data_IF_294913443501
#
_entry.id   IF_294913443501
#
_cell.length_a   1.000
_cell.length_b   1.000
_cell.length_c   1.000
_cell.angle_alpha   90.00
_cell.angle_beta   90.00
_cell.angle_gamma   90.00
#
_symmetry.space_group_name_H-M   'P 1'
#
loop_
_entity.id
_entity.type
_entity.pdbx_description
1 polymer ?
#
# COMPACT_ATOMS: atom_id res chain seq x y z
N UNK A 1 42.87 19.55 13.76
CA UNK A 1 42.74 17.92 13.43
C UNK A 1 42.66 17.82 12.04
N UNK A 2 42.90 16.77 11.60
CA UNK A 2 43.18 16.67 10.06
C UNK A 2 42.29 15.04 10.17
N UNK A 3 41.05 14.75 9.62
CA UNK A 3 40.68 13.32 9.10
C UNK A 3 40.67 13.03 7.42
N UNK A 4 41.41 12.41 7.42
CA UNK A 4 41.36 11.90 6.30
C UNK A 4 40.72 10.50 5.75
N UNK A 5 40.44 10.56 4.07
CA UNK A 5 39.42 9.36 3.48
C UNK A 5 40.06 7.87 4.43
N UNK A 6 38.57 7.56 4.52
CA UNK A 6 38.25 6.18 5.16
C UNK A 6 39.03 6.24 6.68
N UNK A 7 39.09 7.41 7.48
CA UNK A 7 39.17 7.48 8.86
C UNK A 7 37.76 8.16 9.76
N UNK A 8 37.34 7.72 10.70
CA UNK A 8 36.09 8.13 11.35
C UNK A 8 36.78 9.17 12.62
N UNK A 9 36.20 10.38 12.91
CA UNK A 9 36.33 10.49 14.24
C UNK A 9 35.10 10.61 14.89
N UNK A 10 35.40 9.53 15.27
CA UNK A 10 34.00 9.05 16.73
C UNK A 10 34.10 9.78 17.86
N UNK A 11 32.68 10.71 18.01
CA UNK A 11 32.78 11.68 19.00
C UNK A 11 32.23 10.83 20.55
N UNK A 12 32.80 9.82 21.17
CA UNK A 12 32.45 9.30 22.13
C UNK A 12 33.42 9.69 23.42
N UNK A 13 32.51 9.34 24.27
CA UNK A 13 33.28 9.99 25.77
C UNK A 13 32.96 9.11 26.76
N UNK A 14 34.25 7.86 27.00
CA UNK A 14 33.94 6.52 27.58
C UNK A 14 33.75 6.69 28.83
N UNK A 15 32.16 7.09 29.05
CA UNK A 15 31.67 7.13 30.30
C UNK A 15 31.58 8.13 31.32
N UNK A 16 32.17 9.02 30.61
CA UNK A 16 31.94 10.62 31.23
C UNK A 16 31.04 11.56 30.63
N UNK A 17 30.60 10.94 29.80
CA UNK A 17 29.04 12.09 29.27
C UNK A 17 28.18 10.98 28.59
N UNK A 18 27.21 11.00 29.69
CA UNK A 18 26.46 10.13 29.22
C UNK A 18 24.86 10.62 28.01
N UNK A 19 24.84 11.85 28.42
CA UNK A 19 23.56 12.86 28.18
C UNK A 19 24.11 13.95 27.21
N UNK A 20 23.90 15.06 26.53
CA UNK A 20 24.28 16.53 26.20
C UNK A 20 25.30 16.63 26.01
N UNK A 21 26.31 16.08 25.52
CA UNK A 21 27.81 16.39 25.79
C UNK A 21 28.13 17.42 24.36
N UNK A 22 29.06 18.00 25.49
CA UNK A 22 29.74 19.15 24.45
C UNK A 22 31.06 18.72 23.80
N UNK A 23 31.33 19.17 22.85
CA UNK A 23 32.85 18.51 22.44
C UNK A 23 33.29 20.08 21.96
N UNK A 24 34.10 20.20 22.31
CA UNK A 24 35.15 21.33 21.65
C UNK A 24 36.23 21.00 20.85
N UNK A 25 36.74 21.50 19.69
CA UNK A 25 37.67 21.36 18.78
C UNK A 25 38.44 23.00 18.52
N UNK A 26 39.26 23.51 18.24
CA UNK A 26 39.78 24.23 17.70
C UNK A 26 39.39 24.50 15.98
N UNK A 27 40.14 23.64 15.14
CA UNK A 27 40.02 23.38 13.88
C UNK A 27 39.65 21.84 13.56
N UNK A 28 38.78 22.02 12.52
CA UNK A 28 38.49 20.84 11.73
C UNK A 28 38.54 20.21 10.63
N UNK A 29 39.64 19.62 10.20
CA UNK A 29 39.46 19.76 8.37
C UNK A 29 39.39 18.12 7.92
N UNK A 30 37.87 18.20 7.35
CA UNK A 30 37.92 16.72 6.43
C UNK A 30 38.30 16.79 5.40
N UNK A 31 39.23 15.78 5.30
CA UNK A 31 40.35 15.13 3.19
C UNK A 31 39.27 13.94 3.31
N UNK A 32 37.81 14.00 3.27
CA UNK A 32 36.94 12.64 2.96
C UNK A 32 36.66 11.73 4.06
N UNK A 33 37.15 12.35 5.32
CA UNK A 33 36.71 11.63 6.75
C UNK A 33 35.20 11.90 7.39
N UNK A 34 35.11 11.02 8.32
CA UNK A 34 34.37 11.58 8.84
C UNK A 34 34.26 11.93 10.07
N UNK A 35 32.73 12.18 11.13
CA UNK A 35 32.50 12.17 12.29
C UNK A 35 31.33 12.00 12.30
N UNK A 36 31.28 10.36 13.47
CA UNK A 36 30.37 9.96 14.19
C UNK A 36 30.03 10.74 15.85
N UNK A 37 28.66 11.28 15.86
CA UNK A 37 28.32 11.49 16.88
C UNK A 37 27.35 10.92 17.88
N UNK A 38 26.66 10.17 17.55
CA UNK A 38 26.11 8.92 18.43
C UNK A 38 27.14 7.85 19.13
N UNK A 39 26.76 7.73 20.26
CA UNK A 39 27.49 7.07 21.67
C UNK A 39 27.34 5.29 21.62
N UNK A 40 25.79 5.15 21.03
CA UNK A 40 24.97 4.05 20.91
C UNK A 40 24.29 3.33 19.66
N UNK A 41 23.71 2.43 19.65
CA UNK A 41 23.01 1.81 18.72
C UNK A 41 21.79 2.76 18.05
N UNK A 42 21.27 2.93 16.99
CA UNK A 42 19.63 3.71 17.37
C UNK A 42 18.72 2.99 18.10
N UNK A 43 17.97 4.40 18.60
CA UNK A 43 16.78 3.97 19.76
C UNK A 43 16.99 3.89 20.97
N UNK A 44 18.88 3.41 21.57
CA UNK A 44 19.17 3.56 23.00
C UNK A 44 20.14 4.53 23.18
N UNK A 45 20.17 5.42 22.55
CA UNK A 45 21.46 6.96 22.98
C UNK A 45 20.28 7.44 23.79
N UNK A 46 20.65 8.03 25.04
CA UNK A 46 19.91 8.85 25.92
C UNK A 46 21.04 9.96 26.13
N UNK A 47 20.31 10.86 24.75
CA UNK A 47 21.20 12.33 24.81
C UNK A 47 21.37 13.03 23.23
N UNK A 48 21.65 14.09 23.40
CA UNK A 48 22.55 14.55 22.09
C UNK A 48 23.66 15.73 21.92
N UNK A 49 24.43 15.22 20.68
CA UNK A 49 25.76 15.88 20.77
C UNK A 49 26.52 17.26 20.46
N UNK A 50 26.52 18.07 20.72
CA UNK A 50 27.10 19.28 20.73
C UNK A 50 28.63 19.30 19.99
N UNK A 51 29.01 19.47 18.88
CA UNK A 51 30.32 19.81 18.25
C UNK A 51 30.56 21.28 18.01
N UNK A 52 31.77 22.05 19.13
CA UNK A 52 31.74 23.30 19.15
C UNK A 52 32.83 23.58 18.18
N UNK A 53 33.29 24.22 16.95
CA UNK A 53 34.24 24.45 16.26
C UNK A 53 34.57 25.55 16.12
N UNK A 54 36.13 26.04 16.52
CA UNK A 54 36.12 27.68 15.52
C UNK A 54 36.18 27.37 14.63
N UNK A 55 36.81 26.32 13.53
CA UNK A 55 36.94 26.55 12.38
C UNK A 55 36.85 25.17 11.84
N UNK A 56 35.93 25.26 10.15
CA UNK A 56 35.91 23.89 9.52
C UNK A 56 36.60 24.44 8.40
N UNK A 57 37.17 23.07 7.39
CA UNK A 57 37.23 23.29 6.08
C UNK A 57 37.27 22.02 5.21
N UNK A 58 37.55 21.84 4.26
CA UNK A 58 37.82 20.50 3.20
C UNK A 58 35.81 19.92 2.89
N UNK A 59 35.83 18.50 2.92
CA UNK A 59 34.78 17.76 2.74
C UNK A 59 35.10 16.72 3.60
N UNK A 60 33.45 15.95 3.91
CA UNK A 60 33.31 14.75 4.70
C UNK A 60 31.89 15.32 5.13
N UNK A 61 31.70 13.74 5.88
CA UNK A 61 30.46 13.61 6.27
C UNK A 61 30.25 13.15 7.39
N UNK A 62 28.76 13.70 8.08
CA UNK A 62 28.63 14.18 9.89
C UNK A 62 27.57 12.94 9.63
N UNK A 63 27.39 12.06 10.84
CA UNK A 63 26.68 11.25 10.93
C UNK A 63 25.82 11.78 12.11
N UNK A 64 24.83 11.97 12.08
CA UNK A 64 23.92 12.96 13.50
C UNK A 64 22.83 11.90 13.84
N UNK A 65 22.89 11.71 14.99
CA UNK A 65 21.05 11.58 15.61
C UNK A 65 20.31 12.38 15.79
N UNK A 66 19.04 12.28 15.61
CA UNK A 66 18.28 13.01 15.99
C UNK A 66 16.67 12.61 16.64
N UNK A 67 16.19 13.15 17.39
CA UNK A 67 14.59 12.76 18.08
C UNK A 67 14.08 14.16 17.70
N UNK A 68 13.53 13.69 16.38
CA UNK A 68 13.17 15.15 16.25
C UNK A 68 11.36 15.04 16.78
N UNK A 69 10.87 13.74 16.77
CA UNK A 69 9.82 13.72 18.39
C UNK A 69 9.59 14.85 18.99
N UNK A 70 10.88 15.04 19.86
CA UNK A 70 11.19 16.00 21.02
C UNK A 70 11.87 17.12 20.38
N UNK A 71 12.31 17.12 19.38
CA UNK A 71 13.02 18.58 18.27
C UNK A 71 14.38 18.94 19.20
N UNK A 72 14.84 17.24 19.59
CA UNK A 72 16.07 17.66 20.07
C UNK A 72 16.89 16.53 18.83
N UNK A 73 18.47 17.03 18.73
CA UNK A 73 19.38 16.16 17.84
C UNK A 73 20.75 16.98 17.99
N UNK A 74 21.38 15.84 17.78
CA UNK A 74 22.98 16.43 17.34
C UNK A 74 22.88 18.08 16.50
N UNK A 75 23.92 18.71 17.01
CA UNK A 75 24.22 20.29 17.12
C UNK A 75 25.67 19.95 16.42
N UNK A 76 26.34 20.66 14.55
CA UNK A 76 27.45 21.49 14.75
C UNK A 76 27.61 22.54 14.48
N UNK A 77 28.15 23.37 15.38
CA UNK A 77 28.38 24.69 15.62
C UNK A 77 29.65 25.34 15.38
N UNK A 78 29.60 26.24 14.18
CA UNK A 78 31.23 26.65 13.93
C UNK A 78 30.98 28.14 14.34
N UNK A 79 31.61 28.31 15.39
CA UNK A 79 31.12 30.24 15.89
C UNK A 79 32.46 30.87 14.46
N UNK A 80 33.30 30.45 14.15
CA UNK A 80 33.84 31.01 13.33
C UNK A 80 33.93 30.75 11.55
N UNK A 81 34.87 30.49 10.64
CA UNK A 81 33.95 30.20 9.18
C UNK A 81 34.37 28.64 9.08
N UNK A 82 33.18 28.71 7.98
CA UNK A 82 33.11 26.66 7.71
C UNK A 82 33.48 27.33 5.75
N UNK A 83 34.59 26.56 5.68
CA UNK A 83 34.62 26.45 4.18
C UNK A 83 34.57 24.94 3.28
N UNK A 84 34.04 24.87 2.25
CA UNK A 84 34.06 23.38 1.51
C UNK A 84 32.53 22.46 1.69
N UNK A 85 32.30 21.44 1.13
CA UNK A 85 31.20 20.83 1.32
C UNK A 85 30.91 19.60 2.28
N UNK A 86 30.17 19.33 2.84
CA UNK A 86 29.71 18.37 3.66
C UNK A 86 28.46 18.15 3.60
N UNK A 87 28.20 16.82 3.85
CA UNK A 87 27.03 15.52 4.12
C UNK A 87 26.49 15.22 5.76
N UNK A 88 25.77 15.87 5.63
CA UNK A 88 24.90 15.67 6.70
C UNK A 88 23.89 14.16 6.41
N UNK A 89 24.13 12.67 7.62
CA UNK A 89 23.20 11.53 7.78
C UNK A 89 22.83 11.75 8.93
N UNK A 90 21.51 11.78 8.50
CA UNK A 90 20.37 12.04 10.04
C UNK A 90 19.74 10.26 9.97
N UNK A 91 20.08 10.12 10.84
CA UNK A 91 19.04 9.05 11.50
C UNK A 91 17.89 9.29 11.96
N UNK A 92 16.70 8.36 11.31
CA UNK A 92 15.19 8.87 11.53
C UNK A 92 14.64 7.94 12.71
N UNK A 93 13.27 8.24 13.75
CA UNK A 93 12.22 7.85 14.34
C UNK A 93 11.00 7.82 13.60
N UNK A 94 10.51 6.67 13.94
CA UNK A 94 9.12 7.07 13.38
C UNK A 94 7.88 7.31 14.01
N UNK A 95 8.86 8.36 14.74
CA UNK A 95 7.82 9.03 15.58
C UNK A 95 7.95 10.48 15.26
N UNK A 96 6.33 10.97 14.74
CA UNK A 96 6.16 12.35 14.71
C UNK A 96 6.83 13.60 15.74
N UNK A 97 7.35 14.61 15.09
CA UNK A 97 7.79 15.87 16.05
C UNK A 97 6.47 16.47 16.39
N UNK A 98 6.42 16.83 17.63
CA UNK A 98 5.52 17.80 18.66
C UNK A 98 4.65 19.12 17.97
N UNK A 99 5.94 19.26 17.11
CA UNK A 99 5.27 20.77 15.95
C UNK A 99 6.12 20.89 14.73
N UNK A 100 5.91 21.67 13.69
CA UNK A 100 6.33 21.35 12.49
C UNK A 100 7.77 22.19 12.42
N UNK A 101 7.96 22.67 13.28
CA UNK A 101 9.46 23.60 13.74
C UNK A 101 10.27 23.03 13.11
N UNK A 102 11.41 23.48 12.36
CA UNK A 102 12.67 22.88 11.61
C UNK A 102 13.63 22.74 12.95
N UNK A 103 13.93 21.37 12.98
CA UNK A 103 15.30 21.37 13.78
C UNK A 103 16.58 21.37 13.06
N UNK A 104 17.79 22.62 14.30
CA UNK A 104 18.73 22.69 13.42
C UNK A 104 19.43 21.94 13.54
N UNK A 105 20.37 21.67 12.54
CA UNK A 105 21.63 20.93 12.81
C UNK A 105 22.84 21.16 12.99
N UNK A 106 23.13 22.24 11.85
CA UNK A 106 24.07 22.73 11.24
C UNK A 106 24.00 24.71 11.71
N UNK A 107 25.28 25.09 12.38
CA UNK A 107 25.14 26.85 12.61
C UNK A 107 26.77 27.31 12.18
N UNK A 108 26.91 28.20 11.18
CA UNK A 108 27.93 28.94 11.18
C UNK A 108 28.12 30.43 11.52
N UNK A 109 29.87 30.59 11.87
CA UNK A 109 30.08 32.29 12.16
C UNK A 109 30.27 32.92 10.74
N UNK A 110 30.27 32.15 9.31
CA UNK A 110 30.61 33.04 8.58
C UNK A 110 31.13 31.65 7.27
N UNK A 111 31.40 32.48 6.19
CA UNK A 111 32.43 31.18 5.34
C UNK A 111 31.17 30.75 4.04
N UNK A 112 31.53 30.08 3.21
CA UNK A 112 31.24 29.67 2.34
C UNK A 112 31.18 28.12 2.34
N UNK A 113 31.31 27.64 3.23
CA UNK A 113 30.52 26.31 3.22
C UNK A 113 29.35 25.39 2.91
N UNK A 114 28.75 24.41 2.34
CA UNK A 114 27.42 23.79 1.43
C UNK A 114 27.48 22.29 2.55
N UNK A 115 26.44 22.36 2.89
CA UNK A 115 25.56 21.31 3.65
C UNK A 115 24.68 20.78 2.89
N UNK A 116 24.65 19.35 2.85
CA UNK A 116 23.56 18.59 2.05
C UNK A 116 23.16 17.43 2.90
N UNK A 117 22.18 16.67 2.39
CA UNK A 117 21.67 15.81 3.19
C UNK A 117 22.20 14.09 2.18
N UNK A 118 23.25 13.06 3.03
CA UNK A 118 23.72 12.46 2.29
C UNK A 118 22.55 11.24 2.34
N UNK A 119 21.33 10.85 2.93
CA UNK A 119 20.70 10.18 2.77
C UNK A 119 19.74 10.32 1.41
N UNK A 120 19.35 9.12 0.82
CA UNK A 120 19.15 9.21 -0.32
C UNK A 120 17.67 9.53 -0.77
N UNK A 121 18.23 10.27 -1.77
CA UNK A 121 17.33 11.34 -2.32
C UNK A 121 17.99 12.92 -1.44
N UNK A 122 18.50 13.24 -0.87
CA UNK A 122 19.16 14.40 -0.14
C UNK A 122 17.24 14.54 0.78
N UNK A 123 16.52 13.35 1.41
CA UNK A 123 15.35 13.27 2.06
C UNK A 123 15.75 12.15 3.06
N UNK A 124 15.18 12.95 4.29
CA UNK A 124 15.13 12.15 5.62
C UNK A 124 13.91 12.06 5.85
N UNK A 125 13.37 10.88 6.41
CA UNK A 125 12.07 10.52 7.01
C UNK A 125 11.93 10.68 7.92
N UNK A 126 10.71 11.74 8.92
CA UNK A 126 10.65 12.14 10.29
C UNK A 126 9.37 11.60 10.64
N UNK A 127 9.17 10.92 11.24
CA UNK A 127 7.47 10.45 11.91
C UNK A 127 6.67 10.18 10.22
N UNK A 128 5.48 11.40 10.39
CA UNK A 128 5.05 11.15 9.33
C UNK A 128 5.32 11.74 7.91
N UNK A 129 6.28 12.12 7.50
CA UNK A 129 6.52 13.22 7.08
C UNK A 129 8.01 13.20 6.27
N UNK A 130 8.31 13.37 5.16
CA UNK A 130 9.71 13.41 4.33
C UNK A 130 10.54 15.03 4.94
N UNK A 131 11.64 15.02 5.55
CA UNK A 131 12.10 16.17 5.22
C UNK A 131 13.06 16.69 4.48
N UNK A 132 13.50 17.89 4.06
CA UNK A 132 14.98 18.25 3.40
C UNK A 132 15.63 19.11 4.26
N UNK A 133 16.79 19.33 4.36
CA UNK A 133 17.58 19.96 4.92
C UNK A 133 17.52 21.40 3.79
N UNK A 134 17.49 22.91 4.90
CA UNK A 134 17.41 24.07 4.50
C UNK A 134 18.69 25.00 4.92
N UNK A 135 19.23 25.66 4.01
CA UNK A 135 19.69 26.81 4.66
C UNK A 135 18.62 28.00 5.01
N UNK A 136 19.21 28.65 6.12
CA UNK A 136 18.38 30.06 6.92
C UNK A 136 19.54 31.02 6.24
N UNK A 137 19.27 31.55 5.19
CA UNK A 137 20.20 32.82 4.99
C UNK A 137 20.83 33.46 6.06
N UNK A 138 21.45 33.02 7.21
CA UNK A 138 21.89 33.57 8.27
C UNK A 138 23.32 32.39 8.79
N UNK A 139 23.53 31.45 7.58
CA UNK A 139 24.72 30.45 7.93
C UNK A 139 23.90 29.42 9.53
N UNK A 140 23.06 28.80 9.29
CA UNK A 140 22.34 28.01 9.55
C UNK A 140 21.36 27.03 8.67
N UNK A 141 21.30 25.13 9.08
CA UNK A 141 21.14 24.40 8.30
C UNK A 141 19.63 23.72 9.27
N UNK A 142 18.63 23.64 8.49
CA UNK A 142 17.66 22.84 9.30
C UNK A 142 16.47 22.22 8.90
N UNK A 143 16.42 20.88 8.90
CA UNK A 143 15.54 19.86 8.55
C UNK A 143 14.11 20.93 8.57
N UNK A 144 13.82 20.65 7.42
CA UNK A 144 11.85 21.31 6.80
C UNK A 144 11.12 20.25 6.33
N UNK A 145 9.94 20.12 6.55
CA UNK A 145 9.51 19.10 6.36
C UNK A 145 8.50 20.09 4.72
N UNK A 146 8.29 21.39 4.42
CA UNK A 146 8.25 22.32 3.43
C UNK A 146 9.54 21.22 1.94
N UNK A 147 9.02 20.90 1.36
CA UNK A 147 9.79 20.01 0.15
C UNK A 147 10.24 20.47 -1.12
N UNK A 148 9.89 21.94 -1.18
CA UNK A 148 9.76 22.81 -2.56
C UNK A 148 11.71 23.20 -2.38
N UNK A 149 11.81 23.67 -3.45
CA UNK A 149 12.88 24.27 -3.92
C UNK A 149 13.57 25.47 -3.07
N UNK A 150 14.47 26.03 -2.63
CA UNK A 150 14.61 27.04 -2.46
C UNK A 150 14.66 27.96 -3.69
N UNK A 151 14.17 29.37 -3.43
CA UNK A 151 13.15 30.28 -4.64
C UNK A 151 14.56 30.58 -5.36
N UNK A 152 15.04 29.80 -6.83
CA UNK A 152 16.26 30.67 -7.71
C UNK A 152 15.85 32.15 -7.88
N UNK A 153 17.08 32.74 -8.38
CA UNK A 153 16.51 34.08 -8.42
C UNK A 153 16.20 33.70 -10.16
N UNK A 154 15.24 34.56 -10.63
CA UNK A 154 14.39 33.89 -12.15
C UNK A 154 15.66 33.80 -13.01
N UNK A 155 15.74 32.13 -13.41
CA UNK A 155 16.53 32.26 -14.74
C UNK A 155 16.54 33.28 -15.88
N UNK A 156 17.64 33.11 -16.19
CA UNK A 156 17.67 33.93 -17.56
C UNK A 156 17.17 33.29 -18.77
N UNK A 157 16.62 33.52 -19.62
CA UNK A 157 15.42 32.71 -20.18
C UNK A 157 16.67 31.85 -21.02
N UNK A 158 15.89 30.28 -20.63
CA UNK A 158 17.03 29.51 -21.31
C UNK A 158 15.65 28.68 -22.21
N UNK A 159 16.70 28.28 -23.58
CA UNK A 159 15.41 27.84 -24.84
C UNK A 159 15.03 26.23 -24.43
N UNK A 160 15.34 25.56 -23.52
CA UNK A 160 14.84 24.15 -23.03
C UNK A 160 14.17 23.99 -21.81
N UNK A 161 13.13 23.30 -21.97
CA UNK A 161 12.14 23.39 -20.39
C UNK A 161 12.96 22.11 -19.83
N UNK A 162 13.58 22.47 -19.21
CA UNK A 162 13.88 21.64 -17.57
C UNK A 162 12.55 21.02 -17.09
N UNK A 163 12.42 19.57 -16.86
CA UNK A 163 11.40 19.08 -16.13
C UNK A 163 11.17 20.10 -15.14
N UNK A 164 9.60 20.00 -14.68
CA UNK A 164 9.48 21.13 -13.66
C UNK A 164 9.60 20.59 -12.18
N UNK A 165 10.77 21.28 -11.67
CA UNK A 165 10.95 21.36 -10.10
C UNK A 165 9.59 20.57 -9.19
N UNK A 166 9.41 19.37 -8.74
CA UNK A 166 8.18 18.92 -8.11
C UNK A 166 7.69 20.11 -7.34
N UNK A 167 7.01 20.93 -7.31
CA UNK A 167 6.02 21.90 -6.26
C UNK A 167 5.84 21.02 -5.23
N UNK A 168 5.73 20.34 -4.14
CA UNK A 168 5.61 18.98 -3.45
C UNK A 168 5.99 20.26 -2.57
N UNK A 169 4.89 20.23 -1.29
CA UNK A 169 5.08 20.77 -0.12
C UNK A 169 5.30 19.86 1.40
N UNK A 170 4.66 19.22 0.86
CA UNK A 170 4.97 18.00 1.99
C UNK A 170 4.57 16.63 1.26
N UNK A 171 5.47 15.55 1.99
CA UNK A 171 5.03 14.23 1.26
C UNK A 171 5.43 13.09 2.26
N UNK A 172 4.49 12.03 2.55
CA UNK A 172 4.71 10.92 3.42
C UNK A 172 6.12 10.46 3.47
N UNK A 173 6.02 10.26 4.72
CA UNK A 173 7.40 9.30 4.90
C UNK A 173 7.09 7.14 4.17
N UNK A 174 8.56 6.91 3.80
CA UNK A 174 7.96 5.74 3.19
C UNK A 174 7.08 4.65 4.27
N UNK A 175 7.34 4.83 6.01
CA UNK A 175 6.29 3.79 6.93
C UNK A 175 5.34 4.77 7.05
N UNK A 176 4.84 5.94 6.62
CA UNK A 176 3.30 5.86 6.73
C UNK A 176 2.64 5.62 5.11
N UNK A 177 3.57 5.61 4.12
CA UNK A 177 3.12 5.16 3.35
C UNK A 177 2.93 3.44 3.19
N UNK A 178 3.85 2.88 3.69
CA UNK A 178 3.61 1.32 4.16
C UNK A 178 2.25 1.11 5.03
N UNK A 179 2.06 1.77 5.89
CA UNK A 179 0.70 1.86 7.11
C UNK A 179 -0.52 1.74 6.08
N UNK A 180 -0.87 2.88 5.26
CA UNK A 180 -1.55 3.37 3.99
C UNK A 180 -1.60 2.28 2.75
N UNK A 181 -0.73 1.65 2.79
CA UNK A 181 -1.11 0.77 1.36
C UNK A 181 -1.70 -0.61 2.70
N UNK A 182 -1.14 -0.56 3.17
CA UNK A 182 -1.81 -1.97 3.97
C UNK A 182 -3.02 -2.03 4.31
N UNK A 183 -3.61 -0.63 4.96
CA UNK A 183 -4.80 -0.37 5.09
C UNK A 183 -5.41 -0.87 3.78
N UNK A 184 -5.38 -0.16 2.70
CA UNK A 184 -6.14 -0.38 1.56
C UNK A 184 -6.28 -1.91 0.99
N UNK A 185 -5.72 -2.79 1.61
CA UNK A 185 -5.31 -4.25 0.73
C UNK A 185 -6.69 -5.22 1.36
N UNK A 186 -6.86 -5.46 2.15
CA UNK A 186 -7.91 -6.05 2.62
C UNK A 186 -9.35 -5.97 1.63
N UNK A 187 -10.13 -4.63 1.48
CA UNK A 187 -11.32 -5.10 0.19
C UNK A 187 -10.77 -5.48 -0.87
N UNK A 188 -9.52 -5.86 -1.18
CA UNK A 188 -9.09 -5.85 -2.91
C UNK A 188 -8.58 -7.48 -2.71
N UNK A 189 -8.20 -8.00 -1.53
CA UNK A 189 -8.57 -9.37 -1.07
C UNK A 189 -10.05 -10.22 -0.89
N UNK A 190 -10.90 -9.54 -0.55
CA UNK A 190 -12.46 -9.72 -0.11
C UNK A 190 -13.14 -9.47 -1.50
N UNK A 191 -12.54 -8.53 -2.29
CA UNK A 191 -13.33 -8.81 -4.15
C UNK A 191 -13.38 -9.77 -4.85
N UNK A 192 -11.43 -10.16 -4.92
CA UNK A 192 -11.04 -10.83 -5.58
C UNK A 192 -11.30 -12.63 -5.43
N UNK A 193 -11.69 -12.87 -4.38
CA UNK A 193 -12.48 -14.44 -3.63
C UNK A 193 -13.97 -14.51 -4.09
N UNK A 194 -14.65 -13.19 -3.87
CA UNK A 194 -15.69 -12.86 -3.85
C UNK A 194 -16.20 -13.22 -5.32
N UNK A 195 -15.15 -12.68 -6.40
CA UNK A 195 -15.41 -12.68 -7.61
C UNK A 195 -15.37 -14.07 -8.71
N UNK A 196 -14.41 -14.93 -7.60
CA UNK A 196 -14.54 -16.35 -8.11
C UNK A 196 -16.03 -17.13 -7.60
N UNK A 197 -16.17 -16.56 -6.33
CA UNK A 197 -18.14 -17.19 -5.94
C UNK A 197 -18.88 -16.64 -7.14
N UNK A 198 -19.00 -15.24 -7.49
CA UNK A 198 -19.41 -15.23 -8.41
C UNK A 198 -19.63 -15.49 -10.09
N UNK A 199 -18.48 -16.07 -10.70
CA UNK A 199 -17.97 -16.89 -11.48
C UNK A 199 -18.48 -18.60 -11.55
N UNK A 200 -19.01 -18.71 -10.00
CA UNK A 200 -19.57 -20.28 -9.80
C UNK A 200 -20.80 -20.03 -10.26
N UNK A 201 -21.94 -18.82 -9.43
CA UNK A 201 -23.04 -18.96 -9.62
C UNK A 201 -23.90 -18.60 -10.92
N UNK A 202 -22.83 -18.37 -11.52
CA UNK A 202 -23.06 -17.93 -12.94
C UNK A 202 -23.22 -19.13 -13.80
N UNK A 203 -21.83 -20.42 -13.69
CA UNK A 203 -21.70 -21.36 -14.19
C UNK A 203 -22.83 -22.44 -13.94
N UNK A 204 -23.19 -22.15 -12.67
CA UNK A 204 -24.35 -23.26 -12.23
C UNK A 204 -25.54 -23.17 -12.86
N UNK A 205 -26.09 -22.22 -13.58
CA UNK A 205 -27.29 -21.91 -14.62
C UNK A 205 -27.20 -22.83 -15.37
N UNK A 206 -26.09 -23.66 -15.91
CA UNK A 206 -25.72 -24.73 -16.79
C UNK A 206 -26.16 -26.57 -16.34
N UNK A 207 -25.87 -26.33 -15.03
CA UNK A 207 -25.75 -27.97 -14.17
C UNK A 207 -27.26 -28.80 -14.58
N UNK A 208 -27.17 -29.91 -14.68
CA UNK A 208 -28.54 -30.84 -14.44
C UNK A 208 -28.74 -31.33 -13.00
N UNK A 209 -27.83 -31.38 -12.70
CA UNK A 209 -27.57 -32.25 -11.56
C UNK A 209 -27.80 -31.84 -9.99
N UNK A 210 -28.31 -32.06 -9.00
CA UNK A 210 -28.45 -31.52 -7.63
C UNK A 210 -27.23 -31.17 -6.87
N UNK A 211 -26.18 -31.89 -6.64
CA UNK A 211 -25.22 -31.91 -5.50
C UNK A 211 -23.67 -31.71 -6.51
N UNK A 212 -22.79 -30.75 -6.02
CA UNK A 212 -21.70 -30.24 -6.56
C UNK A 212 -20.25 -29.91 -5.76
N UNK A 213 -19.76 -30.89 -5.49
CA UNK A 213 -18.49 -29.79 -5.03
C UNK A 213 -17.32 -29.28 -6.33
N UNK A 214 -16.81 -28.29 -5.90
CA UNK A 214 -16.05 -27.06 -6.77
C UNK A 214 -14.85 -26.63 -6.01
N UNK A 215 -13.97 -26.12 -6.76
CA UNK A 215 -12.66 -25.63 -6.73
C UNK A 215 -12.07 -24.92 -7.87
N UNK A 216 -11.89 -23.67 -7.08
CA UNK A 216 -11.87 -22.70 -8.12
C UNK A 216 -9.84 -22.28 -7.69
N UNK A 217 -8.58 -21.50 -8.40
CA UNK A 217 -8.01 -21.04 -7.96
C UNK A 217 -7.71 -19.95 -8.93
N UNK A 218 -7.27 -18.86 -8.44
CA UNK A 218 -7.08 -17.55 -9.25
C UNK A 218 -5.87 -16.45 -9.14
N UNK A 219 -5.59 -16.17 -10.03
CA UNK A 219 -4.53 -14.54 -9.44
C UNK A 219 -4.75 -13.67 -10.25
N UNK A 220 -4.53 -12.29 -9.54
CA UNK A 220 -4.85 -10.95 -9.47
C UNK A 220 -3.62 -9.89 -9.46
N UNK A 221 -3.24 -9.20 -10.48
CA UNK A 221 -2.33 -8.04 -10.46
C UNK A 221 -3.26 -6.66 -10.35
N UNK A 222 -2.56 -6.00 -9.29
CA UNK A 222 -2.82 -4.63 -8.95
C UNK A 222 -1.89 -3.35 -8.73
N UNK A 223 -2.38 -2.30 -9.45
CA UNK A 223 -1.40 -1.30 -9.17
C UNK A 223 -2.76 -0.82 -8.70
N UNK A 224 -1.97 0.15 -7.56
CA UNK A 224 -3.08 0.59 -6.62
C UNK A 224 -2.65 2.14 -5.80
N UNK A 225 -3.58 3.21 -6.46
CA UNK A 225 -3.20 4.50 -5.72
C UNK A 225 -4.27 5.12 -5.15
N UNK A 226 -3.53 5.63 -3.65
CA UNK A 226 -4.38 5.77 -2.81
C UNK A 226 -4.79 7.45 -2.65
N UNK A 227 -6.22 8.00 -1.43
CA UNK A 227 -6.19 9.32 -1.53
C UNK A 227 -5.42 10.29 -0.74
N UNK A 228 -4.54 9.43 0.17
CA UNK A 228 -3.66 9.65 1.07
C UNK A 228 -2.13 10.10 -0.08
N UNK A 229 -1.59 10.02 -1.15
CA UNK A 229 -0.50 9.28 -1.73
C UNK A 229 -0.19 8.33 -1.63
N UNK A 230 -0.38 7.20 -1.04
CA UNK A 230 0.36 5.86 -1.20
C UNK A 230 -0.21 5.28 -2.28
N UNK A 231 1.18 4.22 -2.74
CA UNK A 231 1.01 3.37 -4.36
C UNK A 231 1.92 2.29 -3.73
N UNK A 232 0.97 1.36 -4.91
CA UNK A 232 1.80 -0.25 -4.34
C UNK A 232 1.47 -1.22 -5.69
N UNK A 233 1.69 -1.96 -5.32
CA UNK A 233 1.68 -3.25 -6.52
C UNK A 233 1.20 -4.47 -5.96
N UNK A 234 0.41 -4.99 -6.29
CA UNK A 234 -0.14 -6.15 -5.37
C UNK A 234 -0.10 -7.39 -6.54
N UNK A 235 0.38 -8.55 -6.26
CA UNK A 235 0.05 -10.00 -6.39
C UNK A 235 -0.62 -10.82 -5.68
N UNK A 236 -1.53 -11.35 -6.06
CA UNK A 236 -2.48 -11.78 -4.93
C UNK A 236 -3.01 -13.36 -6.01
N UNK A 237 -2.90 -14.10 -5.25
CA UNK A 237 -3.32 -15.30 -5.45
C UNK A 237 -4.55 -16.17 -4.42
N UNK A 238 -4.82 -16.92 -4.65
CA UNK A 238 -5.61 -18.18 -3.74
C UNK A 238 -6.45 -19.04 -4.43
N UNK A 239 -6.65 -19.83 -3.49
CA UNK A 239 -7.64 -20.89 -3.68
C UNK A 239 -9.10 -21.20 -2.91
N UNK A 240 -10.17 -21.58 -3.12
CA UNK A 240 -11.17 -21.20 -3.16
C UNK A 240 -12.13 -23.17 -3.43
N UNK A 241 -12.71 -23.62 -2.43
CA UNK A 241 -12.98 -24.69 -2.24
C UNK A 241 -14.97 -24.91 -2.20
N UNK A 242 -15.85 -25.19 -2.51
CA UNK A 242 -16.87 -25.19 -2.14
C UNK A 242 -18.20 -26.28 -2.38
N UNK A 243 -19.10 -26.78 -1.79
CA UNK A 243 -20.48 -27.83 -1.71
C UNK A 243 -21.50 -26.99 -2.24
N UNK A 244 -22.56 -27.51 -3.30
CA UNK A 244 -23.34 -26.38 -3.78
C UNK A 244 -24.29 -27.27 -3.82
N UNK A 245 -25.91 -27.08 -3.75
CA UNK A 245 -27.13 -27.93 -4.01
C UNK A 245 -27.84 -27.14 -5.21
N UNK A 246 -28.25 -27.80 -6.06
CA UNK A 246 -29.54 -27.10 -6.96
C UNK A 246 -30.74 -27.68 -6.89
N UNK A 247 -31.73 -26.95 -6.28
CA UNK A 247 -32.87 -27.81 -5.97
C UNK A 247 -33.79 -27.01 -7.22
N UNK A 248 -34.19 -27.66 -8.20
CA UNK A 248 -35.91 -27.89 -8.97
C UNK A 248 -36.84 -27.17 -8.67
N UNK A 249 -37.85 -26.58 -8.83
CA UNK A 249 -39.20 -26.04 -8.43
C UNK A 249 -39.98 -25.99 -10.04
N UNK A 250 -41.04 -25.98 -9.83
CA UNK A 250 -42.16 -25.44 -11.07
C UNK A 250 -41.63 -24.53 -11.70
N UNK A 251 -41.91 -23.35 -11.21
CA UNK A 251 -41.43 -22.21 -11.98
C UNK A 251 -39.81 -21.46 -11.69
N UNK A 252 -38.72 -22.36 -10.60
CA UNK A 252 -37.94 -21.55 -10.54
C UNK A 252 -36.46 -22.87 -9.96
N UNK A 253 -35.18 -22.28 -10.05
CA UNK A 253 -34.42 -23.43 -9.52
C UNK A 253 -33.79 -22.36 -8.32
N UNK A 254 -33.05 -22.71 -7.44
CA UNK A 254 -32.53 -22.18 -6.27
C UNK A 254 -30.76 -22.95 -6.38
N UNK A 255 -30.00 -22.27 -5.79
CA UNK A 255 -28.59 -23.05 -5.71
C UNK A 255 -28.54 -22.33 -4.17
N UNK A 256 -28.11 -23.68 -3.57
CA UNK A 256 -27.56 -23.37 -1.84
C UNK A 256 -26.27 -23.60 -1.33
N UNK A 257 -24.74 -22.68 -1.37
CA UNK A 257 -24.18 -23.69 -0.97
C UNK A 257 -22.77 -22.85 -0.14
N UNK A 258 -21.77 -23.71 0.58
CA UNK A 258 -21.13 -23.01 1.47
C UNK A 258 -19.42 -23.47 0.83
N UNK A 259 -18.58 -21.97 1.00
CA UNK A 259 -17.34 -21.94 0.88
C UNK A 259 -16.35 -21.60 1.65
N UNK A 260 -15.13 -22.40 1.52
CA UNK A 260 -13.75 -21.94 2.44
C UNK A 260 -12.79 -21.36 1.18
N UNK A 261 -11.98 -20.46 1.28
CA UNK A 261 -10.49 -19.79 0.73
C UNK A 261 -9.78 -19.23 1.40
N UNK A 262 -8.69 -20.02 1.05
CA UNK A 262 -7.16 -19.42 1.50
C UNK A 262 -6.31 -18.63 0.04
N UNK A 263 -5.91 -17.22 0.75
CA UNK A 263 -5.08 -15.89 0.02
C UNK A 263 -4.24 -16.00 0.24
N UNK A 264 -3.41 -15.93 -0.61
CA UNK A 264 -2.11 -14.50 -0.14
C UNK A 264 -1.80 -13.81 -1.46
N UNK A 265 -1.40 -12.63 -0.47
CA UNK A 265 -1.05 -11.33 -1.34
C UNK A 265 0.08 -10.51 -0.91
N UNK A 266 0.90 -10.53 -1.98
CA UNK A 266 2.33 -9.99 -1.90
C UNK A 266 2.05 -8.54 -2.48
N UNK A 267 2.55 -7.14 -1.43
CA UNK A 267 2.52 -5.93 -1.75
C UNK A 267 3.75 -5.46 -2.16
N UNK A 268 4.17 -4.65 -3.00
CA UNK A 268 5.04 -3.48 -3.05
C UNK A 268 5.36 -2.31 -3.25
N UNK A 269 5.95 -1.86 -1.95
CA UNK A 269 5.17 -0.20 -1.89
C UNK A 269 6.25 0.12 -2.66
N UNK A 270 5.64 1.18 -3.47
CA UNK A 270 6.48 2.33 -4.52
C UNK A 270 7.29 3.38 -3.47
N UNK A 271 7.41 3.22 -1.93
CA UNK A 271 8.05 4.39 -1.45
C UNK A 271 9.01 3.61 -0.80
N UNK A 272 9.09 1.66 -0.80
CA UNK A 272 10.26 1.41 -0.33
C UNK A 272 9.68 0.37 0.98
N UNK A 273 10.52 -0.88 0.81
CA UNK A 273 9.40 -1.77 1.60
C UNK A 273 8.95 -2.84 0.78
N UNK A 274 8.12 -3.84 1.04
CA UNK A 274 7.36 -4.84 1.00
C UNK A 274 6.21 -4.98 2.33
N UNK A 275 4.81 -5.64 1.82
CA UNK A 275 4.17 -6.48 2.90
C UNK A 275 3.12 -7.26 2.34
N UNK A 276 3.15 -8.55 3.17
CA UNK A 276 1.54 -9.43 2.64
C UNK A 276 0.66 -9.17 3.63
N UNK A 277 -0.08 -10.29 3.11
CA UNK A 277 -1.64 -10.45 3.51
C UNK A 277 -1.73 -11.91 3.41
N UNK A 278 -2.05 -12.61 4.26
CA UNK A 278 -2.37 -14.14 4.56
C UNK A 278 -4.06 -13.98 4.43
N UNK A 279 -4.92 -14.77 3.62
CA UNK A 279 -6.56 -14.62 4.52
C UNK A 279 -7.14 -15.95 4.27
N UNK A 280 -8.01 -16.33 5.16
CA UNK A 280 -8.94 -17.46 5.63
C UNK A 280 -10.12 -17.04 5.78
N UNK A 281 -10.88 -17.48 4.65
CA UNK A 281 -12.06 -17.04 4.48
C UNK A 281 -13.17 -18.21 4.72
N UNK A 282 -14.30 -17.92 5.05
CA UNK A 282 -15.72 -19.42 5.25
C UNK A 282 -16.91 -18.23 4.33
N UNK A 283 -17.66 -18.55 3.73
CA UNK A 283 -18.71 -18.18 3.71
C UNK A 283 -20.00 -19.01 2.66
N UNK A 284 -20.98 -18.33 2.63
CA UNK A 284 -22.61 -19.08 2.36
C UNK A 284 -23.03 -18.55 1.03
N UNK A 285 -23.23 -18.97 0.37
CA UNK A 285 -24.79 -18.27 -1.43
C UNK A 285 -25.94 -19.00 -1.47
N UNK A 286 -26.37 -18.01 -1.74
CA UNK A 286 -27.84 -18.47 -2.37
C UNK A 286 -28.13 -17.72 -3.86
N UNK A 287 -28.58 -18.49 -4.35
CA UNK A 287 -28.59 -18.44 -6.16
C UNK A 287 -30.42 -18.51 -6.17
N UNK A 288 -30.85 -17.91 -6.84
CA UNK A 288 -32.32 -18.42 -7.59
C UNK A 288 -32.16 -17.54 -8.67
N UNK A 289 -33.37 -18.46 -9.99
CA UNK A 289 -33.56 -18.14 -10.92
C UNK A 289 -35.10 -18.59 -11.30
N UNK A 290 -35.57 -17.74 -11.96
CA UNK A 290 -37.15 -17.84 -12.47
C UNK A 290 -37.31 -18.12 -14.17
N UNK A 291 -38.54 -18.93 -14.08
CA UNK A 291 -38.55 -19.34 -15.28
C UNK A 291 -38.31 -17.83 -16.67
N UNK A 292 -38.94 -16.81 -16.49
CA UNK A 292 -38.76 -15.65 -16.34
C UNK A 292 -37.70 -14.74 -17.21
N UNK A 293 -36.58 -15.38 -16.68
CA UNK A 293 -35.10 -15.08 -16.68
C UNK A 293 -34.68 -14.21 -15.74
N UNK A 294 -35.57 -13.88 -14.73
CA UNK A 294 -34.86 -13.06 -13.37
C UNK A 294 -34.24 -14.15 -12.59
N UNK A 295 -33.03 -13.61 -12.09
CA UNK A 295 -31.90 -14.11 -10.70
C UNK A 295 -31.86 -13.34 -9.78
N UNK A 296 -31.50 -13.78 -8.49
CA UNK A 296 -31.06 -13.24 -7.70
C UNK A 296 -29.93 -13.84 -7.33
N UNK A 297 -28.66 -13.49 -7.17
CA UNK A 297 -27.68 -14.05 -6.39
C UNK A 297 -27.77 -13.15 -5.14
N UNK A 298 -26.87 -14.23 -3.79
CA UNK A 298 -26.76 -13.62 -2.56
C UNK A 298 -25.21 -14.90 -2.41
N UNK A 299 -24.69 -13.86 -1.04
CA UNK A 299 -23.45 -14.28 -0.95
C UNK A 299 -22.75 -13.39 0.57
N UNK A 300 -22.23 -14.23 1.39
CA UNK A 300 -21.91 -13.74 2.64
C UNK A 300 -21.12 -14.36 3.07
N UNK A 301 -19.98 -13.85 3.29
CA UNK A 301 -18.62 -14.27 3.90
C UNK A 301 -18.26 -13.34 4.94
N UNK A 302 -17.20 -14.06 6.00
CA UNK A 302 -16.06 -13.68 6.55
C UNK A 302 -14.60 -13.90 6.39
N UNK A 303 -13.65 -13.01 6.40
CA UNK A 303 -12.61 -13.11 6.60
C UNK A 303 -11.63 -12.78 7.72
N UNK A 304 -10.12 -14.25 8.32
CA UNK A 304 -9.33 -13.36 8.97
C UNK A 304 -7.84 -13.33 8.31
N UNK A 305 -7.69 -12.32 8.52
CA UNK A 305 -6.31 -11.49 7.91
C UNK A 305 -5.44 -11.66 8.97
N UNK A 306 -3.50 -11.97 8.36
CA UNK A 306 -2.80 -11.98 9.02
C UNK A 306 -2.21 -10.98 8.16
N UNK A 307 -1.55 -9.78 8.85
CA UNK A 307 -1.09 -8.89 7.57
C UNK A 307 0.80 -8.72 8.30
N UNK A 308 1.51 -8.70 7.61
CA UNK A 308 2.86 -8.35 7.52
C UNK A 308 3.25 -7.17 6.97
N UNK A 309 3.88 -6.09 7.75
CA UNK A 309 4.20 -4.66 6.59
C UNK A 309 5.67 -4.74 7.03
N UNK A 310 6.95 -4.50 6.05
CA UNK A 310 8.37 -4.22 6.44
C UNK A 310 8.44 -3.29 5.69
N UNK A 311 8.30 -2.09 5.83
CA UNK A 311 8.78 -1.10 5.65
C UNK A 311 10.50 -0.75 5.43
N UNK A 312 10.85 -0.24 4.34
CA UNK A 312 12.58 0.25 4.31
C UNK A 312 12.26 1.84 3.90
N UNK A 313 13.35 2.38 5.23
CA UNK A 313 13.43 3.62 5.18
C UNK A 313 14.58 4.50 3.79
N UNK A 314 14.62 5.35 3.76
CA UNK A 314 15.77 6.42 3.31
C UNK A 314 17.40 6.18 3.45
N UNK A 315 16.93 5.86 4.69
CA UNK A 315 18.07 5.79 5.88
C UNK A 315 18.62 4.13 5.70
N UNK A 316 18.06 3.79 5.61
CA UNK A 316 18.09 2.10 5.33
C UNK A 316 17.14 1.23 6.17
N UNK A 317 16.54 2.20 7.62
CA UNK A 317 16.21 1.49 8.57
C UNK A 317 14.91 0.43 8.01
N UNK A 318 14.71 -0.59 9.58
CA UNK A 318 13.35 -0.91 9.16
C UNK A 318 12.21 -0.21 9.80
N UNK A 319 10.84 0.00 8.97
CA UNK A 319 9.62 -0.10 9.80
C UNK A 319 8.55 -1.57 9.71
N UNK A 320 9.04 -2.01 10.66
CA UNK A 320 7.92 -3.75 10.29
C UNK A 320 7.40 -3.40 11.06
N UNK A 321 6.60 -4.69 11.42
CA UNK A 321 4.97 -4.56 12.04
C UNK A 321 4.06 -6.00 11.67
N UNK A 322 3.85 -6.30 12.42
CA UNK A 322 2.30 -8.05 12.37
C UNK A 322 1.19 -7.11 13.44
N UNK A 323 0.02 -7.38 12.49
CA UNK A 323 -1.67 -7.76 13.33
C UNK A 323 -2.41 -8.65 12.74
N UNK A 324 -3.22 -9.36 13.54
CA UNK A 324 -4.30 -9.52 12.98
C UNK A 324 -5.58 -9.06 12.89
N UNK A 325 -6.40 -8.75 11.89
CA UNK A 325 -7.92 -8.23 11.32
C UNK A 325 -8.64 -9.50 11.22
N UNK A 326 -9.69 -8.64 11.03
CA UNK A 326 -11.30 -9.91 10.50
C UNK A 326 -12.05 -8.74 9.69
N UNK A 327 -12.83 -9.66 8.65
CA UNK A 327 -13.61 -8.75 8.40
C UNK A 327 -14.86 -9.33 7.93
N UNK A 328 -15.87 -8.69 7.49
CA UNK A 328 -17.26 -9.03 7.07
C UNK A 328 -17.95 -8.55 5.60
N UNK A 329 -18.33 -9.16 5.26
CA UNK A 329 -18.70 -8.53 3.77
C UNK A 329 -19.98 -9.52 3.17
N UNK A 330 -21.10 -8.60 2.25
CA UNK A 330 -21.98 -9.06 1.65
C UNK A 330 -22.25 -8.64 -0.08
N UNK A 331 -22.48 -9.42 -0.70
CA UNK A 331 -23.05 -8.94 -2.12
C UNK A 331 -24.36 -9.66 -2.23
N UNK A 332 -24.76 -8.57 -3.34
CA UNK A 332 -26.43 -9.06 -4.11
C UNK A 332 -26.47 -8.71 -5.10
N UNK A 333 -26.63 -9.76 -6.05
CA UNK A 333 -26.56 -9.32 -7.99
C UNK A 333 -27.99 -9.92 -8.29
N UNK A 334 -28.43 -9.17 -9.15
CA UNK A 334 -29.76 -9.35 -9.74
C UNK A 334 -29.85 -8.74 -10.85
N UNK A 335 -30.61 -9.52 -12.03
CA UNK A 335 -30.93 -9.42 -13.32
C UNK A 335 -31.49 -10.16 -14.12
N UNK A 336 -31.81 -9.82 -15.64
CA UNK A 336 -32.88 -10.65 -16.21
C UNK A 336 -32.13 -11.39 -17.39
N UNK A 337 -32.20 -12.47 -17.82
CA UNK A 337 -31.60 -13.45 -18.95
C UNK A 337 -31.91 -13.49 -19.80
N UNK A 338 -31.90 -12.57 -21.09
CA UNK A 338 -32.83 -12.76 -22.35
C UNK A 338 -32.21 -13.42 -23.62
N UNK A 339 -32.61 -14.38 -23.38
CA UNK A 339 -32.06 -15.55 -24.43
C UNK A 339 -32.78 -15.73 -25.68
N UNK A 340 -32.36 -15.85 -26.42
CA UNK A 340 -32.66 -16.11 -28.18
C UNK A 340 -32.00 -17.34 -28.62
N UNK A 341 -32.28 -18.09 -28.91
CA UNK A 341 -31.21 -19.47 -29.98
C UNK A 341 -30.78 -19.95 -28.55
N UNK A 342 -29.56 -19.90 -28.85
CA UNK A 342 -28.43 -20.35 -28.74
C UNK A 342 -27.18 -19.14 -27.53
N UNK A 343 -27.64 -17.85 -27.85
CA UNK A 343 -27.28 -16.83 -27.17
C UNK A 343 -28.08 -15.81 -26.21
N UNK A 344 -27.44 -15.43 -25.05
CA UNK A 344 -28.10 -14.79 -23.99
C UNK A 344 -27.41 -13.31 -23.75
N UNK A 345 -28.53 -12.48 -23.54
CA UNK A 345 -27.71 -11.37 -22.82
C UNK A 345 -28.68 -10.51 -21.77
N UNK A 346 -27.41 -10.62 -20.64
CA UNK A 346 -27.72 -10.36 -19.32
C UNK A 346 -27.83 -8.95 -18.78
N UNK A 347 -28.50 -7.79 -18.63
CA UNK A 347 -28.50 -6.63 -17.72
C UNK A 347 -28.42 -7.15 -16.24
N UNK A 348 -27.63 -6.57 -15.16
CA UNK A 348 -27.81 -6.56 -14.20
C UNK A 348 -27.37 -5.65 -13.44
N UNK A 349 -27.05 -5.51 -12.14
CA UNK A 349 -27.16 -4.50 -10.97
C UNK A 349 -26.88 -5.52 -9.81
N UNK A 350 -25.72 -4.76 -9.17
CA UNK A 350 -25.09 -5.59 -8.07
C UNK A 350 -24.46 -4.57 -7.19
N UNK A 351 -25.10 -4.85 -5.73
CA UNK A 351 -23.99 -4.32 -4.32
C UNK A 351 -23.27 -4.96 -3.46
N UNK A 352 -22.13 -4.39 -3.14
CA UNK A 352 -21.58 -5.17 -2.39
C UNK A 352 -21.13 -4.07 -1.19
N UNK A 353 -21.37 -4.96 -0.20
CA UNK A 353 -20.71 -4.04 1.01
C UNK A 353 -19.57 -4.91 2.24
N UNK A 354 -18.63 -4.20 2.18
CA UNK A 354 -17.53 -4.95 3.25
C UNK A 354 -17.13 -4.17 4.52
N UNK A 355 -16.94 -4.29 5.39
CA UNK A 355 -16.58 -3.95 7.07
C UNK A 355 -15.08 -4.50 7.46
N UNK A 356 -14.28 -4.16 7.66
CA UNK A 356 -12.70 -4.74 8.71
C UNK A 356 -12.92 -4.02 10.36
N UNK A 357 -12.15 -4.76 10.55
CA UNK A 357 -12.05 -4.38 12.07
C UNK A 357 -10.82 -3.34 11.93
N UNK A 358 -10.92 -2.45 12.71
CA UNK A 358 -10.40 -1.36 13.31
C UNK A 358 -9.11 -2.01 14.19
N UNK A 359 -7.57 -1.62 13.80
CA UNK A 359 -6.41 -2.00 14.48
C UNK A 359 -5.77 -0.50 15.10
N UNK A 360 -4.97 -0.54 16.20
CA UNK A 360 -4.22 0.52 16.37
C UNK A 360 -2.97 -0.75 16.77
N UNK A 361 -1.79 -0.54 15.95
CA UNK A 361 -0.10 -1.06 15.97
C UNK A 361 0.51 -0.43 15.96
N UNK A 362 2.14 -0.32 16.37
CA UNK A 362 3.25 0.15 16.40
C UNK A 362 4.10 -0.66 15.63
N UNK A 363 4.59 0.19 14.65
CA UNK A 363 6.10 -0.55 13.61
C UNK A 363 7.47 -0.28 14.60
N UNK A 364 8.16 -1.17 14.34
CA UNK A 364 9.25 -1.03 14.72
C UNK A 364 10.29 -0.04 14.84
N UNK A 365 9.76 0.91 13.87
CA UNK A 365 10.77 2.39 14.12
C UNK A 365 9.85 2.98 15.32
N UNK A 366 8.69 2.53 15.92
CA UNK A 366 8.28 3.22 17.08
C UNK A 366 6.76 4.17 16.51
N UNK A 367 6.82 3.78 15.02
CA UNK A 367 5.63 4.51 14.13
C UNK A 367 4.29 4.29 15.18
N UNK A 368 2.81 4.84 15.32
CA UNK A 368 1.84 4.24 15.69
C UNK A 368 0.95 4.62 14.41
N UNK A 369 0.67 3.51 14.34
CA UNK A 369 -1.17 3.23 12.99
C UNK A 369 -2.27 2.92 13.77
N UNK A 370 -3.15 4.03 13.61
CA UNK A 370 -4.47 3.95 14.25
C UNK A 370 -5.10 3.97 13.21
N UNK A 371 -5.53 2.49 12.51
CA UNK A 371 -6.17 2.11 11.45
C UNK A 371 -7.73 2.13 12.11
N UNK A 372 -8.68 3.08 11.11
CA UNK A 372 -10.40 2.87 11.80
C UNK A 372 -10.87 1.80 10.90
N UNK A 373 -11.74 2.09 11.24
CA UNK A 373 -12.43 0.70 10.39
C UNK A 373 -12.79 0.81 8.91
N UNK A 374 -12.11 -0.10 8.21
CA UNK A 374 -12.32 -0.25 7.07
C UNK A 374 -13.38 -0.48 6.27
N UNK A 375 -14.06 0.68 5.23
CA UNK A 375 -15.21 0.25 4.44
C UNK A 375 -15.25 0.20 2.84
N UNK A 376 -15.89 -0.64 2.18
CA UNK A 376 -16.52 -0.26 0.69
C UNK A 376 -17.78 -0.96 0.78
N UNK A 377 -17.80 -0.17 -0.16
CA UNK A 377 -19.50 -0.15 -0.75
C UNK A 377 -19.20 0.38 -1.92
N UNK A 378 -19.97 -0.67 -2.81
CA UNK A 378 -20.13 -0.77 -4.22
C UNK A 378 -21.03 -1.27 -4.88
N UNK A 379 -21.54 -0.15 -6.34
CA UNK A 379 -22.76 -0.10 -7.11
C UNK A 379 -22.12 -0.84 -8.15
N UNK A 380 -22.47 -1.87 -8.73
CA UNK A 380 -21.85 -2.16 -10.31
C UNK A 380 -23.46 -2.17 -11.09
N UNK A 381 -23.11 -1.68 -12.44
CA UNK A 381 -24.16 -2.13 -13.06
C UNK A 381 -23.60 -2.77 -14.73
N UNK A 382 -24.00 -3.64 -15.04
CA UNK A 382 -23.37 -4.48 -16.33
C UNK A 382 -24.13 -5.09 -17.36
N UNK A 383 -23.71 -5.63 -18.00
CA UNK A 383 -23.82 -6.46 -19.56
C UNK A 383 -23.33 -8.41 -19.44
N UNK A 384 -23.46 -8.89 -18.90
CA UNK A 384 -23.35 -10.46 -19.67
C UNK A 384 -24.18 -11.04 -20.82
N UNK A 385 -22.74 -11.64 -21.80
CA UNK A 385 -23.62 -12.32 -22.80
C UNK A 385 -22.76 -13.61 -22.27
N UNK A 386 -23.75 -14.56 -23.10
CA UNK A 386 -23.01 -16.41 -23.29
C UNK A 386 -24.00 -16.65 -24.41
N UNK A 387 -22.87 -17.81 -25.39
CA UNK A 387 -23.35 -18.06 -26.36
C UNK A 387 -22.98 -19.85 -26.45
N UNK A 388 -24.07 -20.65 -26.35
CA UNK A 388 -24.35 -22.05 -25.84
C UNK A 388 -24.07 -22.92 -27.07
N UNK A 389 -22.72 -23.65 -27.26
CA UNK A 389 -22.40 -24.33 -27.76
C UNK A 389 -22.68 -25.96 -27.57
N UNK A 390 -22.90 -26.89 -28.68
CA UNK A 390 -23.36 -28.34 -28.49
C UNK A 390 -22.19 -29.00 -29.57
N UNK A 391 -21.10 -29.89 -28.86
CA UNK A 391 -20.04 -30.10 -29.53
C UNK A 391 -20.57 -31.73 -30.15
N UNK A 392 -20.32 -32.29 -31.21
CA UNK A 392 -20.37 -33.47 -31.97
C UNK A 392 -20.13 -34.70 -31.17
N UNK A 393 -20.05 -34.72 -29.84
CA UNK A 393 -19.62 -35.74 -28.84
C UNK A 393 -19.96 -35.63 -27.38
N UNK A 394 -21.33 -34.99 -27.70
CA UNK A 394 -21.86 -34.45 -26.36
C UNK A 394 -21.71 -33.39 -25.58
N UNK A 395 -20.18 -32.93 -25.29
CA UNK A 395 -19.69 -32.15 -24.97
C UNK A 395 -20.42 -30.33 -25.18
N UNK A 396 -20.10 -29.73 -24.01
CA UNK A 396 -21.24 -28.60 -24.41
C UNK A 396 -19.79 -27.38 -24.23
N UNK A 397 -19.67 -26.09 -24.92
CA UNK A 397 -19.20 -25.46 -24.40
C UNK A 397 -19.45 -23.81 -24.54
N UNK A 398 -19.24 -23.14 -23.48
CA UNK A 398 -20.00 -21.43 -23.31
C UNK A 398 -19.24 -20.58 -23.15
N UNK A 399 -18.71 -19.70 -24.40
CA UNK A 399 -17.96 -18.67 -23.94
C UNK A 399 -18.97 -17.47 -23.26
N UNK A 400 -18.53 -16.61 -22.78
CA UNK A 400 -18.98 -15.64 -22.03
C UNK A 400 -18.14 -14.44 -22.29
N UNK A 401 -18.72 -13.36 -21.84
CA UNK A 401 -18.21 -11.89 -22.10
C UNK A 401 -19.00 -10.69 -20.67
N UNK A 402 -18.81 -10.22 -19.91
CA UNK A 402 -18.92 -9.51 -19.11
C UNK A 402 -18.21 -8.29 -19.12
N UNK A 403 -19.27 -7.21 -19.31
CA UNK A 403 -18.63 -5.68 -19.12
C UNK A 403 -19.54 -4.84 -18.32
N UNK A 404 -18.82 -4.20 -17.41
CA UNK A 404 -19.39 -3.85 -16.29
C UNK A 404 -18.98 -1.83 -15.76
N UNK A 405 -19.29 -1.16 -15.32
CA UNK A 405 -19.01 -0.11 -14.61
C UNK A 405 -19.37 -0.10 -13.04
N UNK A 406 -18.28 -0.26 -12.24
CA UNK A 406 -18.08 0.13 -11.15
C UNK A 406 -18.16 1.23 -10.61
N UNK A 407 -19.06 1.95 -9.22
CA UNK A 407 -18.94 2.79 -8.40
C UNK A 407 -18.31 2.65 -7.75
N UNK A 408 -17.03 2.79 -6.53
CA UNK A 408 -17.10 2.61 -5.28
C UNK A 408 -17.59 3.74 -4.30
N UNK A 409 -18.16 3.95 -3.43
CA UNK A 409 -18.99 4.49 -2.87
C UNK A 409 -18.45 5.40 -1.33
N UNK A 410 -17.55 4.03 -0.74
CA UNK A 410 -17.20 4.54 0.53
C UNK A 410 -16.08 5.16 0.18
N UNK A 411 -15.72 6.16 0.89
CA UNK A 411 -14.88 7.67 0.75
C UNK A 411 -14.55 7.62 2.26
N UNK A 412 -14.42 7.11 3.50
CA UNK A 412 -14.47 7.96 4.83
C UNK A 412 -13.72 6.22 5.32
N UNK A 413 -12.27 6.20 5.07
CA UNK A 413 -11.40 5.07 5.30
C UNK A 413 -10.21 5.82 6.11
N UNK A 414 -10.48 6.03 7.35
CA UNK A 414 -9.56 7.08 8.28
C UNK A 414 -8.25 6.39 8.50
N UNK A 415 -6.97 6.70 8.92
CA UNK A 415 -5.85 6.28 9.24
C UNK A 415 -4.76 7.55 9.91
N UNK A 416 -5.04 7.24 11.03
CA UNK A 416 -4.13 8.23 12.30
C UNK A 416 -3.05 7.56 12.38
N UNK A 417 -2.07 8.63 11.98
CA UNK A 417 -0.87 8.28 12.58
C UNK A 417 -0.06 9.26 13.17
N UNK A 418 0.55 8.27 14.65
CA UNK A 418 1.22 8.89 15.66
C UNK A 418 0.35 9.73 16.69
N UNK A 419 -0.66 9.43 16.14
CA UNK A 419 -2.13 10.11 16.95
C UNK A 419 -2.59 11.46 16.53
N UNK A 420 -1.87 11.94 15.56
CA UNK A 420 -1.42 13.56 15.02
C UNK A 420 -2.21 13.93 13.36
N UNK A 421 -1.74 13.03 12.67
CA UNK A 421 -1.94 13.39 11.15
C UNK A 421 -2.86 12.30 11.07
N UNK A 422 -4.05 12.90 10.01
CA UNK A 422 -5.27 11.96 9.41
C UNK A 422 -5.28 12.12 8.42
N UNK A 423 -5.66 10.78 7.36
CA UNK A 423 -5.46 10.42 6.55
C UNK A 423 -6.52 9.91 6.18
N UNK A 424 -6.93 10.50 5.28
CA UNK A 424 -8.01 9.83 4.23
C UNK A 424 -7.48 8.83 3.26
N UNK A 425 -7.77 7.40 3.34
CA UNK A 425 -7.39 6.79 2.52
C UNK A 425 -8.34 5.13 1.85
N UNK A 426 -8.78 6.05 1.28
CA UNK A 426 -10.41 5.06 0.21
C UNK A 426 -9.61 4.72 -1.01
N UNK A 427 -10.40 4.01 -1.60
CA UNK A 427 -10.47 3.90 -3.41
C UNK A 427 -11.44 3.99 -3.96
N UNK A 428 -12.44 5.43 -3.44
CA UNK A 428 -13.77 5.93 -4.20
C UNK A 428 -13.19 5.80 -5.43
N UNK A 429 -14.56 5.91 -5.94
CA UNK A 429 -14.59 6.49 -7.88
C UNK A 429 -14.65 5.44 -8.86
N UNK A 430 -14.99 5.59 -9.87
CA UNK A 430 -15.64 4.75 -11.37
C UNK A 430 -14.28 3.92 -11.73
N UNK A 431 -14.58 2.75 -11.86
CA UNK A 431 -14.25 1.66 -12.78
C UNK A 431 -14.95 0.99 -13.99
N UNK A 432 -14.28 1.16 -14.77
CA UNK A 432 -14.52 0.17 -15.57
C UNK A 432 -13.96 -1.32 -15.57
N UNK A 433 -14.66 -2.10 -15.81
CA UNK A 433 -14.29 -3.81 -15.91
C UNK A 433 -14.58 -4.72 -17.42
N UNK A 434 -14.11 -5.40 -17.68
CA UNK A 434 -13.82 -6.27 -18.92
C UNK A 434 -13.66 -7.74 -18.42
N UNK A 435 -14.81 -8.66 -18.35
CA UNK A 435 -14.35 -10.19 -18.41
C UNK A 435 -14.86 -11.13 -19.60
N UNK A 436 -13.92 -12.22 -19.52
CA UNK A 436 -14.07 -13.28 -20.83
C UNK A 436 -13.87 -14.16 -20.30
N UNK A 437 -14.66 -15.50 -20.69
CA UNK A 437 -14.21 -16.46 -20.40
C UNK A 437 -14.94 -18.25 -21.22
N UNK A 438 -14.82 -19.22 -21.00
CA UNK A 438 -15.82 -20.39 -21.09
C UNK A 438 -15.93 -21.06 -20.14
N UNK A 439 -16.88 -21.55 -19.87
CA UNK A 439 -17.72 -23.08 -19.43
C UNK A 439 -17.78 -24.22 -20.53
N UNK A 440 -16.89 -25.00 -19.80
CA UNK A 440 -17.10 -26.57 -20.36
C UNK A 440 -17.36 -27.38 -20.00
N UNK A 441 -18.50 -28.28 -20.53
CA UNK A 441 -18.93 -30.09 -19.65
C UNK A 441 -18.37 -30.53 -20.61
N UNK A 442 -17.50 -31.35 -19.59
CA UNK A 442 -16.18 -32.78 -19.88
C UNK A 442 -16.96 -34.07 -20.23
N UNK A 443 -17.49 -33.93 -18.98
CA UNK A 443 -18.37 -35.09 -18.60
C UNK A 443 -19.67 -34.22 -18.43
N UNK A 444 -20.68 -36.12 -18.37
CA UNK A 444 -21.77 -35.67 -16.93
C UNK A 444 -21.54 -35.17 -16.02
N UNK A 445 -20.33 -35.62 -15.41
CA UNK A 445 -19.83 -35.24 -13.80
C UNK A 445 -19.19 -34.25 -13.38
N UNK A 446 -18.14 -34.03 -14.94
CA UNK A 446 -17.02 -33.35 -14.74
C UNK A 446 -17.53 -31.77 -15.35
N UNK A 447 -17.76 -30.30 -14.72
CA UNK A 447 -17.24 -28.87 -15.76
C UNK A 447 -16.19 -28.61 -15.72
N UNK A 448 -15.70 -27.70 -16.24
CA UNK A 448 -14.36 -26.81 -16.35
C UNK A 448 -14.57 -24.93 -16.17
N UNK A 449 -14.01 -24.45 -15.98
CA UNK A 449 -14.12 -22.99 -16.46
C UNK A 449 -12.46 -22.10 -16.58
N UNK A 450 -12.47 -21.58 -17.06
CA UNK A 450 -11.13 -20.42 -17.44
C UNK A 450 -11.66 -19.04 -18.13
N UNK A 451 -11.27 -17.77 -16.86
CA UNK A 451 -11.67 -16.45 -17.52
C UNK A 451 -10.70 -15.79 -16.90
N UNK A 452 -10.38 -14.58 -17.84
CA UNK A 452 -9.74 -13.22 -17.45
C UNK A 452 -10.19 -12.45 -17.53
N UNK A 453 -9.61 -11.45 -17.12
CA UNK A 453 -10.06 -9.82 -16.82
C UNK A 453 -9.37 -9.04 -16.74
N UNK A 454 -10.05 -7.56 -16.89
CA UNK A 454 -9.19 -6.17 -16.97
C UNK A 454 -10.05 -5.23 -16.17
N UNK A 455 -9.86 -4.71 -15.53
CA UNK A 455 -10.28 -3.16 -14.93
C UNK A 455 -8.99 -2.29 -14.78
N UNK A 456 -9.68 -1.25 -15.41
CA UNK A 456 -9.08 0.45 -15.09
C UNK A 456 -10.10 1.40 -14.35
N UNK A 457 -9.45 2.32 -13.91
CA UNK A 457 -9.80 3.59 -13.36
C UNK A 457 -9.49 3.89 -12.29
N UNK A 458 -10.58 5.08 -11.37
CA UNK A 458 -9.91 5.50 -10.10
C UNK A 458 -9.09 4.69 -9.68
N UNK A 459 -8.39 5.01 -9.30
CA UNK A 459 -7.27 4.33 -7.79
C UNK A 459 -6.69 2.84 -8.00
N UNK A 460 -7.45 2.23 -8.90
CA UNK A 460 -7.16 0.74 -8.93
C UNK A 460 -7.45 0.31 -10.41
N UNK A 461 -6.05 0.31 -10.85
CA UNK A 461 -6.05 -0.67 -12.26
C UNK A 461 -5.79 -2.48 -12.17
N UNK A 462 -6.40 -3.11 -12.27
CA UNK A 462 -6.48 -4.69 -12.05
C UNK A 462 -5.83 -4.90 -13.91
N UNK A 463 -4.55 -5.19 -14.23
CA UNK A 463 -4.53 -5.21 -15.61
C UNK A 463 -4.25 -6.58 -16.17
N UNK A 464 -4.47 -7.35 -15.02
CA UNK A 464 -4.74 -9.04 -15.52
C UNK A 464 -5.58 -9.60 -14.19
N UNK A 465 -6.41 -10.38 -14.73
CA UNK A 465 -6.96 -11.52 -13.69
C UNK A 465 -7.08 -12.84 -14.11
N UNK A 466 -6.79 -14.06 -13.65
CA UNK A 466 -7.23 -15.29 -14.62
C UNK A 466 -7.48 -16.02 -13.32
N UNK A 467 -8.96 -16.76 -13.84
CA UNK A 467 -9.01 -17.71 -12.97
C UNK A 467 -8.95 -19.36 -13.73
N UNK A 468 -9.11 -20.43 -13.27
CA UNK A 468 -9.52 -21.68 -13.75
C UNK A 468 -9.79 -22.33 -12.33
N UNK A 469 -10.95 -23.39 -13.01
CA UNK A 469 -11.84 -24.04 -12.01
C UNK A 469 -12.14 -25.40 -12.56
N UNK A 470 -12.90 -26.03 -11.60
CA UNK A 470 -13.39 -27.57 -11.60
C UNK A 470 -14.56 -27.80 -11.16
N UNK A 471 -15.52 -28.77 -11.42
CA UNK A 471 -16.51 -29.02 -10.49
C UNK A 471 -17.14 -30.16 -10.47
N UNK A 472 -17.09 -31.45 -9.55
CA UNK A 472 -17.61 -32.60 -9.79
C UNK A 472 -18.97 -32.27 -9.39
N UNK A 473 -19.97 -32.96 -9.98
CA UNK A 473 -21.40 -33.49 -9.54
C UNK A 473 -21.83 -34.63 -9.19
N UNK A 474 -22.41 -34.92 -8.56
CA UNK A 474 -22.84 -36.67 -7.56
C UNK A 474 -24.11 -36.80 -8.33
#
# INVERSE_FOLDING_TARGET
MTVNNGASLQLNNAGACTTNCLYTLNSLVLSGGSVARYNSPPGTSTGWNTLNLSSLAGNGDFYMHTEVASGKGDLLNITGNATGSFRLFVQDSGVSPTSDDSLLLVKTGGGDAVFTLGNKGGLVELGTWEYRLKENNSGSWLLSPDLRPAPQPDPTPQPDPALPAENIKRRISASTAAVLNMAAVQPLVFDAELKSVRERLQARKMAEREDSLWMTQYTTWNNVSTSAGAEFKQSLGGLIMGIDRLSQYEKSSGTLGAFFSYSHSNIDFSRGGEGHVDSYSFGAYAGLQHESGFYLDSIAKANLFDNNVKGRMNNGDAADGDYRTWGIGAHLENGIRLSNNNWSATPYMAFTGFTGSARKYVLSNGMQADVDTTRMLRAEAGLGMDYRLILSKGGELQPWLKISARQELADNNQVTINNRDRFNNDLSGMRGVFQTGVHAKITDNLTGHLSAGYGDGARVQSPWRATAGMSWSF
#
